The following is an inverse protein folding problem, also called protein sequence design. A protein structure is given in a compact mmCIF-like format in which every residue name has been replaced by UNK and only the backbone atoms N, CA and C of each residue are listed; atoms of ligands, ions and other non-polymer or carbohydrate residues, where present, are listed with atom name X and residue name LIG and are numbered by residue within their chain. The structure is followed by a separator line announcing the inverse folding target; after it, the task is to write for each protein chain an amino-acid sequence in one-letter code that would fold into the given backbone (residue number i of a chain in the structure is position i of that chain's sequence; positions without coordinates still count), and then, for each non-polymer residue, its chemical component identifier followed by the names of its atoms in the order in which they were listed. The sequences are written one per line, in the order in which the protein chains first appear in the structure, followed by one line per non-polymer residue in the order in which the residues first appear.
data_IF_839985131365
#
_entry.id   IF_839985131365
#
_cell.length_a   1.000
_cell.length_b   1.000
_cell.length_c   1.000
_cell.angle_alpha   90.00
_cell.angle_beta   90.00
_cell.angle_gamma   90.00
#
_symmetry.space_group_name_H-M   'P 1'
#
loop_
_entity.id
_entity.type
_entity.pdbx_description
1 polymer ?
#
# COMPACT_ATOMS: atom_id res chain seq x y z
N UNK A 1 -23.08 17.16 34.13
CA UNK A 1 -22.02 17.00 33.02
C UNK A 1 -21.46 15.58 33.54
N UNK A 2 -20.53 14.86 32.61
CA UNK A 2 -19.51 13.88 32.38
C UNK A 2 -18.45 14.52 32.75
N UNK A 3 -17.89 13.87 33.80
CA UNK A 3 -16.32 13.81 34.30
C UNK A 3 -15.72 13.51 33.52
N UNK A 4 -14.32 14.55 32.57
CA UNK A 4 -13.62 13.78 31.58
C UNK A 4 -12.86 12.95 32.57
N UNK A 5 -13.38 11.74 32.68
CA UNK A 5 -12.00 10.92 33.08
C UNK A 5 -10.82 10.99 32.19
N UNK A 6 -9.31 11.08 32.97
CA UNK A 6 -8.73 11.14 32.79
C UNK A 6 -7.37 9.88 33.34
N UNK A 7 -6.59 9.22 32.46
CA UNK A 7 -6.45 8.16 32.86
C UNK A 7 -4.84 8.15 32.91
N UNK A 8 -4.16 8.16 33.54
CA UNK A 8 -2.22 8.22 33.40
C UNK A 8 -2.24 6.77 32.98
N UNK A 9 -1.13 6.40 32.07
CA UNK A 9 -0.66 5.01 31.43
C UNK A 9 0.75 5.36 31.29
N UNK A 10 1.63 4.13 31.65
CA UNK A 10 3.36 3.88 31.39
C UNK A 10 2.96 3.20 30.57
N UNK A 11 3.31 3.25 29.18
CA UNK A 11 3.30 2.54 27.80
C UNK A 11 5.26 3.04 27.54
N UNK A 12 5.69 1.46 27.34
CA UNK A 12 7.48 1.46 27.18
C UNK A 12 8.17 2.31 27.89
N UNK A 13 8.17 3.08 28.87
CA UNK A 13 8.75 4.06 29.69
C UNK A 13 8.13 5.17 29.88
N UNK A 14 7.51 5.57 28.49
CA UNK A 14 7.24 6.74 28.62
C UNK A 14 4.98 7.26 29.05
N UNK A 15 5.04 8.21 29.79
CA UNK A 15 3.74 9.11 30.39
C UNK A 15 2.83 8.89 29.22
N UNK A 16 1.91 8.69 29.43
CA UNK A 16 0.58 9.30 28.40
C UNK A 16 -0.63 9.75 29.35
N UNK A 17 -1.73 10.79 28.92
CA UNK A 17 -2.54 10.91 29.68
C UNK A 17 -4.01 10.57 28.21
N UNK A 18 -4.79 9.84 28.53
CA UNK A 18 -5.59 9.15 28.14
C UNK A 18 -6.84 10.05 28.39
N UNK A 19 -7.61 10.32 27.22
CA UNK A 19 -8.76 10.93 28.04
C UNK A 19 -10.01 10.51 26.98
N UNK A 20 -11.30 10.81 27.29
CA UNK A 20 -12.76 11.03 26.89
C UNK A 20 -12.57 9.37 26.67
N UNK A 21 -12.28 8.31 27.30
CA UNK A 21 -12.25 6.55 26.62
C UNK A 21 -13.70 6.40 26.24
N UNK A 22 -14.51 6.74 26.82
CA UNK A 22 -16.09 6.44 26.92
C UNK A 22 -16.42 7.20 25.62
N UNK A 23 -15.55 8.08 24.69
CA UNK A 23 -16.64 9.00 23.40
C UNK A 23 -16.64 7.75 22.53
N UNK A 24 -17.41 7.51 21.84
CA UNK A 24 -18.28 7.07 21.06
C UNK A 24 -16.83 7.70 19.45
N UNK A 25 -16.67 6.90 18.99
CA UNK A 25 -15.67 7.48 17.85
C UNK A 25 -16.65 6.47 16.36
N UNK A 26 -16.98 5.85 16.52
CA UNK A 26 -18.19 5.13 15.56
C UNK A 26 -19.49 4.92 15.65
N UNK A 27 -20.04 5.92 15.16
CA UNK A 27 -21.69 6.07 16.28
C UNK A 27 -22.24 4.81 15.28
N UNK A 28 -22.29 4.07 14.10
CA UNK A 28 -22.87 2.86 13.88
C UNK A 28 -22.62 1.92 14.10
N UNK A 29 -21.43 1.65 15.16
CA UNK A 29 -21.10 0.50 15.85
C UNK A 29 -20.81 0.74 17.03
N UNK A 30 -21.16 1.63 18.04
CA UNK A 30 -21.53 2.20 19.07
C UNK A 30 -19.27 2.21 19.37
N UNK A 31 -18.32 1.76 18.66
CA UNK A 31 -16.87 1.59 19.12
C UNK A 31 -16.69 3.17 19.63
N UNK A 32 -15.75 2.68 20.91
CA UNK A 32 -15.17 3.65 21.72
C UNK A 32 -13.81 4.24 21.34
N UNK A 33 -13.40 5.00 21.85
CA UNK A 33 -11.73 5.34 21.90
C UNK A 33 -11.33 4.66 22.86
N UNK A 34 -11.48 4.24 24.08
CA UNK A 34 -11.06 2.88 24.48
C UNK A 34 -10.69 1.70 23.99
N UNK A 35 -12.02 1.12 23.05
CA UNK A 35 -11.83 0.44 22.17
C UNK A 35 -10.97 0.51 21.05
N UNK A 36 -10.63 1.90 20.41
CA UNK A 36 -9.79 2.05 19.22
C UNK A 36 -8.46 2.23 19.41
N UNK A 37 -8.09 2.74 20.96
CA UNK A 37 -6.88 2.13 21.95
C UNK A 37 -6.26 0.88 21.82
N UNK A 38 -7.36 0.09 22.61
CA UNK A 38 -7.10 -1.77 22.60
C UNK A 38 -6.85 -2.29 21.29
N UNK A 39 -7.47 -1.88 20.44
CA UNK A 39 -7.22 -2.75 19.04
C UNK A 39 -5.51 -1.94 18.25
N UNK A 40 -5.47 -0.84 18.36
CA UNK A 40 -4.08 -0.04 17.99
C UNK A 40 -2.80 -0.92 18.44
N UNK A 41 -3.26 -1.10 19.85
CA UNK A 41 -2.46 -2.33 20.94
C UNK A 41 -2.35 -3.75 20.68
N UNK A 42 -3.24 -4.03 20.20
CA UNK A 42 -3.17 -5.63 19.53
C UNK A 42 -3.17 -5.80 18.51
N UNK A 43 -3.07 -5.15 17.25
CA UNK A 43 -2.41 -5.08 16.37
C UNK A 43 -0.86 -4.44 15.50
N UNK A 44 -0.94 -3.99 16.74
CA UNK A 44 0.92 -3.35 17.50
C UNK A 44 2.13 -3.78 16.34
N UNK A 45 2.40 -5.25 16.99
CA UNK A 45 3.05 -6.52 16.50
C UNK A 45 3.20 -6.13 15.15
N UNK A 46 2.41 -5.91 14.32
CA UNK A 46 1.93 -6.22 12.59
C UNK A 46 1.99 -4.73 12.01
N UNK A 47 1.32 -3.82 12.70
CA UNK A 47 1.08 -2.42 12.12
C UNK A 47 2.36 -1.76 12.25
N UNK A 48 3.40 -1.45 13.76
CA UNK A 48 4.43 -0.54 13.38
C UNK A 48 5.41 -1.17 12.37
N UNK A 49 5.77 -2.51 12.04
CA UNK A 49 6.63 -2.86 11.16
C UNK A 49 6.45 -2.50 10.25
N UNK A 50 5.41 -2.16 9.28
CA UNK A 50 4.54 -1.95 8.05
C UNK A 50 4.99 -0.37 8.02
N UNK A 51 4.92 0.42 9.20
CA UNK A 51 4.53 1.92 9.25
C UNK A 51 6.06 2.54 9.33
N UNK A 52 7.06 1.71 10.43
CA UNK A 52 8.16 1.65 11.06
C UNK A 52 9.35 2.46 10.15
N UNK A 53 10.12 3.86 10.72
CA UNK A 53 10.73 4.51 9.86
C UNK A 53 10.11 5.45 8.79
N UNK A 54 8.75 5.40 8.75
CA UNK A 54 8.19 5.93 7.38
C UNK A 54 7.46 7.00 7.94
N UNK A 55 8.06 8.71 7.52
CA UNK A 55 7.15 9.76 7.95
C UNK A 55 5.39 9.34 7.72
N UNK A 56 4.95 9.61 9.10
CA UNK A 56 3.48 9.30 9.23
C UNK A 56 2.63 10.69 9.05
N UNK A 57 1.98 10.23 7.75
CA UNK A 57 0.89 11.06 7.50
C UNK A 57 -0.80 11.04 8.56
N UNK A 58 -1.27 11.60 9.06
CA UNK A 58 -2.32 11.46 10.19
C UNK A 58 -3.78 11.56 9.79
N UNK A 59 -4.81 11.09 9.35
CA UNK A 59 -6.16 11.79 9.34
C UNK A 59 -6.86 11.27 10.52
N UNK A 60 -7.59 12.71 11.12
CA UNK A 60 -8.12 12.74 12.53
C UNK A 60 -9.27 13.13 12.43
N UNK A 61 -10.01 12.41 13.00
CA UNK A 61 -11.71 12.07 13.35
C UNK A 61 -11.64 12.73 15.13
N UNK A 62 -11.59 13.63 15.40
CA UNK A 62 -11.51 14.21 16.87
C UNK A 62 -12.91 14.12 17.48
N UNK A 63 -13.79 14.26 16.66
CA UNK A 63 -15.38 13.96 17.33
C UNK A 63 -16.06 12.91 16.76
N UNK A 64 -15.14 12.03 16.07
CA UNK A 64 -15.78 10.80 15.50
C UNK A 64 -16.04 10.33 14.03
N UNK A 65 -16.22 9.32 13.52
CA UNK A 65 -16.49 9.16 12.14
C UNK A 65 -18.08 9.90 11.80
N UNK A 66 -18.79 10.40 12.67
CA UNK A 66 -20.57 10.68 12.20
C UNK A 66 -21.13 9.10 11.83
N UNK A 67 -22.29 9.10 10.98
CA UNK A 67 -22.94 7.64 10.35
C UNK A 67 -22.79 8.20 8.83
N UNK A 68 -23.48 7.34 8.01
CA UNK A 68 -23.18 7.24 6.63
C UNK A 68 -24.24 8.70 5.79
N UNK A 69 -25.28 8.99 6.82
CA UNK A 69 -26.17 10.49 6.40
C UNK A 69 -25.51 11.45 6.82
N UNK A 70 -24.41 11.69 7.98
CA UNK A 70 -23.87 12.75 8.91
C UNK A 70 -22.64 12.30 9.10
N UNK A 71 -21.77 12.78 8.09
CA UNK A 71 -20.50 12.53 8.40
C UNK A 71 -19.69 13.23 8.93
N UNK A 72 -18.87 12.59 9.79
CA UNK A 72 -18.45 13.58 11.00
C UNK A 72 -16.99 14.37 10.45
N UNK A 73 -16.73 15.36 10.94
CA UNK A 73 -15.49 16.40 10.27
C UNK A 73 -14.37 16.05 10.77
N UNK A 74 -13.35 15.83 9.46
CA UNK A 74 -11.75 15.20 9.40
C UNK A 74 -10.70 15.75 8.91
N UNK A 75 -10.03 15.77 8.99
CA UNK A 75 -8.92 16.93 8.68
C UNK A 75 -7.34 15.74 8.61
N UNK A 76 -6.69 16.04 7.62
CA UNK A 76 -5.14 15.54 7.31
C UNK A 76 -4.16 16.35 8.37
N UNK A 77 -3.19 15.84 9.15
CA UNK A 77 -2.27 16.13 9.75
C UNK A 77 -0.52 15.77 9.27
N UNK A 78 0.26 16.25 8.52
CA UNK A 78 1.47 16.24 8.26
C UNK A 78 2.62 16.51 9.05
N UNK A 79 2.42 18.34 9.12
CA UNK A 79 3.42 18.39 10.53
C UNK A 79 2.88 17.75 11.39
N UNK A 80 3.81 17.98 12.39
CA UNK A 80 3.75 17.72 13.89
C UNK A 80 3.27 19.56 14.92
N UNK A 81 3.01 19.43 15.41
CA UNK A 81 2.47 20.51 16.53
C UNK A 81 3.34 20.99 17.74
N UNK A 82 3.46 21.75 18.40
CA UNK A 82 3.77 21.95 19.81
C UNK A 82 3.50 21.05 21.19
N UNK A 83 2.29 20.47 20.75
CA UNK A 83 1.59 19.69 21.86
C UNK A 83 2.63 18.17 21.97
N UNK A 84 2.98 17.90 20.83
CA UNK A 84 3.63 16.43 20.35
C UNK A 84 4.25 16.20 21.63
N UNK A 85 4.24 15.02 22.08
CA UNK A 85 5.15 14.23 23.30
C UNK A 85 7.05 14.26 23.24
N UNK A 86 7.39 14.87 23.65
CA UNK A 86 8.87 15.37 23.41
C UNK A 86 9.86 13.59 22.68
N UNK A 87 9.28 12.75 23.15
CA UNK A 87 9.73 11.34 23.32
C UNK A 87 9.22 10.47 22.04
N UNK A 88 7.98 11.56 21.25
CA UNK A 88 7.85 10.81 19.62
C UNK A 88 8.74 11.29 19.23
N UNK A 89 9.12 10.13 18.54
CA UNK A 89 10.42 9.97 16.89
C UNK A 89 9.85 10.32 15.89
N UNK A 90 10.66 11.35 15.72
CA UNK A 90 10.29 12.05 14.38
C UNK A 90 11.43 12.81 13.35
N UNK A 91 11.16 13.13 12.20
CA UNK A 91 11.76 13.37 11.10
C UNK A 91 11.28 14.72 10.23
N UNK A 92 12.17 15.83 9.68
CA UNK A 92 11.82 16.94 9.25
C UNK A 92 12.12 16.43 7.42
N UNK A 93 11.49 16.65 6.99
CA UNK A 93 11.02 16.18 5.60
C UNK A 93 10.79 17.89 4.57
N UNK A 94 11.93 18.26 4.11
CA UNK A 94 11.76 19.34 2.96
C UNK A 94 11.05 18.97 1.80
N UNK A 95 9.86 19.47 1.26
CA UNK A 95 8.90 19.39 0.50
C UNK A 95 9.66 21.04 -0.37
N UNK A 96 8.74 21.16 -1.92
CA UNK A 96 9.25 22.26 -2.43
C UNK A 96 9.12 23.24 -1.88
N UNK A 97 8.29 23.71 -1.57
CA UNK A 97 7.79 25.08 -0.67
C UNK A 97 7.86 25.20 0.89
N UNK A 98 8.29 24.21 1.39
CA UNK A 98 8.10 24.15 3.03
C UNK A 98 8.79 22.97 3.69
N UNK A 99 9.63 22.82 4.95
CA UNK A 99 9.51 21.81 5.70
C UNK A 99 8.21 21.22 6.56
N UNK A 100 8.06 20.15 6.39
CA UNK A 100 7.39 19.47 7.06
C UNK A 100 8.12 18.47 8.43
N UNK A 101 8.16 18.57 9.42
CA UNK A 101 8.47 18.01 10.90
C UNK A 101 6.73 16.16 10.35
N UNK A 102 7.48 15.29 10.70
CA UNK A 102 6.18 14.05 11.09
C UNK A 102 6.77 13.26 12.05
N UNK A 103 6.27 12.75 12.45
CA UNK A 103 6.21 11.23 13.43
C UNK A 103 6.96 10.09 12.89
N UNK A 104 7.57 9.34 13.53
CA UNK A 104 8.06 7.70 13.10
C UNK A 104 6.70 6.76 13.74
N UNK A 105 6.84 6.14 13.60
CA UNK A 105 5.50 5.22 14.35
C UNK A 105 6.31 4.02 14.73
N UNK A 106 7.61 4.07 15.38
CA UNK A 106 8.66 3.17 15.60
C UNK A 106 8.39 2.27 16.96
N UNK A 107 7.63 2.74 17.88
CA UNK A 107 6.95 1.87 19.11
C UNK A 107 5.31 2.15 19.47
N UNK A 108 4.96 1.38 20.40
CA UNK A 108 3.77 1.20 21.04
C UNK A 108 3.22 2.55 21.53
N UNK A 109 4.47 3.05 22.29
CA UNK A 109 3.75 4.42 23.03
C UNK A 109 3.56 5.48 21.79
N UNK A 110 4.23 5.63 20.85
CA UNK A 110 3.75 6.81 19.54
C UNK A 110 2.60 6.05 18.67
N UNK A 111 2.40 5.01 18.81
CA UNK A 111 0.91 4.31 18.30
C UNK A 111 -0.49 4.47 18.92
N UNK A 112 0.01 4.35 20.56
CA UNK A 112 -1.31 4.74 21.69
C UNK A 112 -1.20 6.17 21.58
N UNK A 113 -0.37 7.17 21.47
CA UNK A 113 -0.43 8.71 20.85
C UNK A 113 -1.16 8.88 20.22
N UNK A 114 -0.99 8.26 18.89
CA UNK A 114 -1.68 8.18 17.65
C UNK A 114 -3.49 8.03 17.95
N UNK A 115 -3.46 7.06 18.22
CA UNK A 115 -4.99 6.95 18.87
C UNK A 115 -5.77 7.79 19.83
N UNK A 116 -4.91 8.51 20.80
CA UNK A 116 -5.32 9.20 22.06
C UNK A 116 -5.84 10.52 21.12
N UNK A 117 -5.01 11.42 20.03
CA UNK A 117 -5.08 12.15 19.64
C UNK A 117 -6.42 12.13 18.15
N UNK A 118 -6.85 10.84 18.40
CA UNK A 118 -7.69 10.53 17.13
C UNK A 118 -7.16 10.26 15.61
N UNK A 119 -6.52 10.13 15.90
CA UNK A 119 -5.56 9.61 14.38
C UNK A 119 -6.31 8.22 13.96
N UNK A 120 -7.79 8.40 13.25
CA UNK A 120 -8.17 6.78 13.07
C UNK A 120 -7.06 6.03 11.68
N UNK A 121 -6.83 7.02 11.05
CA UNK A 121 -6.03 6.44 9.62
C UNK A 121 -4.85 7.05 9.62
N UNK A 122 -3.42 5.88 9.63
CA UNK A 122 -2.24 6.55 9.80
C UNK A 122 -1.66 6.11 7.79
N UNK A 123 -0.83 7.40 7.68
CA UNK A 123 -1.02 6.63 5.88
C UNK A 123 0.90 7.24 5.49
N UNK A 124 1.67 5.99 4.65
CA UNK A 124 2.77 6.07 4.75
C UNK A 124 3.33 5.97 3.74
N UNK A 125 4.63 6.89 3.08
CA UNK A 125 5.64 6.25 1.60
C UNK A 125 5.76 4.98 1.63
N UNK A 126 6.24 4.52 0.32
CA UNK A 126 6.56 3.66 0.01
C UNK A 126 8.44 3.09 0.36
N UNK A 127 8.81 4.28 0.58
CA UNK A 127 10.25 4.47 1.11
C UNK A 127 9.95 4.81 2.97
N UNK A 128 11.91 4.46 3.54
CA UNK A 128 11.74 4.80 5.00
C UNK A 128 12.63 5.90 4.79
N UNK A 129 12.92 6.05 6.55
CA UNK A 129 14.34 7.22 6.76
C UNK A 129 15.54 6.74 7.39
N UNK A 130 16.72 6.62 7.20
CA UNK A 130 17.65 6.07 8.09
C UNK A 130 18.03 7.07 9.33
N UNK A 131 18.74 6.72 10.45
CA UNK A 131 18.88 7.25 11.55
C UNK A 131 19.49 8.83 11.59
N UNK A 132 19.81 9.09 10.42
CA UNK A 132 20.07 11.07 9.90
C UNK A 132 19.09 11.39 9.42
N UNK A 133 17.79 10.45 9.04
CA UNK A 133 16.67 11.11 8.57
C UNK A 133 16.43 11.35 6.95
N UNK A 134 17.64 10.38 6.38
CA UNK A 134 17.66 10.83 5.28
C UNK A 134 16.42 9.50 4.30
N UNK A 135 16.34 10.53 3.37
CA UNK A 135 15.37 9.42 2.47
C UNK A 135 15.82 7.94 1.89
N UNK A 136 15.59 7.42 2.15
CA UNK A 136 16.06 5.52 1.43
C UNK A 136 15.06 5.58 0.45
N UNK A 137 15.93 4.65 -0.50
CA UNK A 137 15.02 4.21 -1.93
C UNK A 137 13.74 3.20 -1.45
N UNK A 138 13.00 3.14 -2.21
CA UNK A 138 11.65 2.32 -1.74
C UNK A 138 12.03 1.03 -1.34
N UNK A 139 11.11 0.33 -0.55
CA UNK A 139 11.60 -1.07 -0.19
C UNK A 139 10.83 -2.05 -0.30
N UNK A 140 9.33 -1.46 -0.92
CA UNK A 140 8.35 -2.45 -1.31
C UNK A 140 7.55 -1.10 -2.48
N UNK A 141 6.88 -1.58 -3.64
CA UNK A 141 5.73 -1.14 -4.44
C UNK A 141 4.66 -1.54 -3.91
N UNK A 142 3.57 -0.82 -4.35
CA UNK A 142 2.25 -1.03 -4.21
C UNK A 142 1.69 -0.87 -5.77
N UNK A 143 0.21 -1.63 -5.76
CA UNK A 143 -0.58 -0.99 -6.58
C UNK A 143 -2.00 -0.77 -6.07
N UNK A 144 -2.45 0.23 -6.18
CA UNK A 144 -3.65 0.36 -5.62
C UNK A 144 -4.88 0.50 -6.51
N UNK A 145 -5.68 -0.75 -6.33
CA UNK A 145 -6.78 -1.40 -7.18
C UNK A 145 -8.10 -0.72 -6.51
N UNK A 146 -8.63 0.17 -7.68
CA UNK A 146 -9.97 0.80 -7.02
C UNK A 146 -11.01 0.85 -8.03
N UNK A 147 -11.85 0.18 -7.37
CA UNK A 147 -12.99 0.41 -8.39
C UNK A 147 -13.66 1.36 -8.67
N UNK A 148 -13.92 1.23 -9.82
CA UNK A 148 -14.60 2.34 -10.81
C UNK A 148 -16.38 1.98 -10.81
N UNK A 149 -17.32 3.26 -11.31
CA UNK A 149 -18.90 2.88 -11.30
C UNK A 149 -19.21 1.84 -11.80
N UNK A 150 -19.68 0.72 -11.42
CA UNK A 150 -20.05 -0.42 -11.78
C UNK A 150 -19.12 -1.52 -11.65
N UNK A 151 -18.20 -1.61 -10.74
CA UNK A 151 -17.00 -2.46 -10.69
C UNK A 151 -17.12 -2.41 -8.81
N UNK A 152 -17.04 -3.62 -8.36
CA UNK A 152 -16.15 -3.53 -6.75
C UNK A 152 -15.15 -4.44 -6.50
N UNK A 153 -15.65 -5.39 -5.08
CA UNK A 153 -14.23 -5.75 -4.85
C UNK A 153 -13.84 -7.11 -5.36
N UNK A 154 -14.96 -7.51 -6.01
CA UNK A 154 -14.84 -9.32 -7.14
C UNK A 154 -13.89 -8.47 -8.41
N UNK A 155 -13.78 -7.63 -9.16
CA UNK A 155 -13.15 -7.47 -10.27
C UNK A 155 -11.60 -6.92 -9.65
N UNK A 156 -11.59 -5.94 -8.43
CA UNK A 156 -10.31 -5.68 -7.75
C UNK A 156 -9.53 -7.24 -7.49
N UNK A 157 -10.31 -7.96 -7.07
CA UNK A 157 -9.36 -9.27 -6.95
C UNK A 157 -9.12 -10.20 -8.06
N UNK A 158 -9.73 -9.54 -9.06
CA UNK A 158 -9.43 -10.56 -10.49
C UNK A 158 -8.19 -9.84 -11.13
N UNK A 159 -8.16 -8.39 -11.15
CA UNK A 159 -6.93 -7.88 -11.55
C UNK A 159 -5.83 -7.82 -10.65
N UNK A 160 -6.32 -8.14 -9.08
CA UNK A 160 -4.78 -8.66 -8.21
C UNK A 160 -4.46 -9.64 -8.50
N UNK A 161 -5.05 -10.76 -9.21
CA UNK A 161 -4.27 -11.99 -9.46
C UNK A 161 -3.56 -11.78 -10.80
N UNK A 162 -4.19 -11.10 -11.99
CA UNK A 162 -3.53 -10.73 -12.80
C UNK A 162 -2.23 -10.10 -12.52
N UNK A 163 -1.82 -9.26 -12.08
CA UNK A 163 -0.90 -8.07 -11.44
C UNK A 163 -0.03 -9.10 -10.48
N UNK A 164 -0.75 -10.04 -9.95
CA UNK A 164 0.06 -10.94 -8.88
C UNK A 164 1.02 -12.12 -9.75
N UNK A 165 0.50 -12.67 -11.06
CA UNK A 165 1.30 -13.25 -11.92
C UNK A 165 2.36 -12.82 -12.64
N UNK A 166 2.21 -11.48 -13.35
CA UNK A 166 3.01 -10.51 -13.43
C UNK A 166 4.59 -10.40 -13.07
N UNK A 167 4.07 -10.04 -11.38
CA UNK A 167 5.01 -9.76 -10.98
C UNK A 167 5.95 -10.97 -10.14
N UNK A 168 5.61 -12.14 -9.73
CA UNK A 168 5.93 -13.27 -9.69
C UNK A 168 6.72 -13.72 -10.64
N UNK A 169 6.26 -13.56 -12.17
CA UNK A 169 7.26 -14.14 -13.06
C UNK A 169 8.51 -13.42 -13.34
N UNK A 170 8.93 -11.98 -12.63
CA UNK A 170 9.76 -11.35 -12.40
C UNK A 170 10.37 -11.46 -10.75
N UNK A 171 10.03 -12.67 -10.06
CA UNK A 171 10.90 -12.69 -9.05
C UNK A 171 10.37 -11.99 -7.95
N UNK A 172 9.27 -11.09 -7.61
CA UNK A 172 8.58 -10.17 -6.50
C UNK A 172 7.49 -11.22 -5.86
N UNK A 173 7.16 -11.49 -4.84
CA UNK A 173 5.95 -11.84 -3.75
C UNK A 173 4.84 -10.85 -3.52
N UNK A 174 3.91 -11.00 -4.49
CA UNK A 174 2.79 -9.70 -4.51
C UNK A 174 2.07 -10.52 -3.08
N UNK A 175 1.37 -9.59 -2.11
CA UNK A 175 0.76 -9.77 -0.84
C UNK A 175 -0.24 -9.04 -1.15
N UNK A 176 -1.58 -9.23 -1.36
CA UNK A 176 -3.12 -8.25 -1.08
C UNK A 176 -3.26 -8.16 0.08
N UNK A 177 -3.66 -6.78 0.23
CA UNK A 177 -4.09 -6.29 1.51
C UNK A 177 -5.55 -5.19 1.14
N UNK A 178 -6.69 -5.69 1.46
CA UNK A 178 -8.09 -5.45 1.05
C UNK A 178 -8.00 -3.58 1.57
N UNK A 179 -8.29 -2.41 1.15
CA UNK A 179 -7.74 -1.37 1.53
C UNK A 179 -9.27 -0.61 3.11
N UNK A 180 -9.77 -1.26 3.47
CA UNK A 180 -10.73 -1.18 3.99
C UNK A 180 -11.50 -0.30 3.81
N UNK A 181 -12.14 0.16 2.34
CA UNK A 181 -12.60 0.89 1.45
C UNK A 181 -13.70 0.18 1.03
N UNK A 182 -13.10 0.13 -0.45
CA UNK A 182 -13.43 -0.41 -1.64
C UNK A 182 -12.75 -1.20 -2.34
N UNK A 183 -11.14 -0.87 -2.45
CA UNK A 183 -10.21 -1.83 -3.48
C UNK A 183 -9.24 -2.35 -2.61
N UNK A 184 -7.91 -2.80 -3.15
CA UNK A 184 -7.44 -3.93 -2.64
C UNK A 184 -5.60 -2.85 -3.25
N UNK A 185 -4.93 -2.89 -1.82
CA UNK A 185 -3.77 -2.38 -2.03
C UNK A 185 -2.72 -4.07 -2.50
N UNK A 186 -2.16 -4.20 -3.64
CA UNK A 186 -1.40 -5.33 -4.05
C UNK A 186 0.56 -4.91 -3.92
N UNK A 187 0.63 -5.08 -2.45
CA UNK A 187 2.42 -4.65 -1.82
C UNK A 187 3.40 -5.88 -2.74
N UNK A 188 4.87 -5.35 -2.92
CA UNK A 188 5.32 -6.32 -3.19
C UNK A 188 6.93 -5.54 -2.14
N UNK A 189 7.70 -6.83 -2.15
CA UNK A 189 8.85 -6.52 -1.42
C UNK A 189 10.03 -5.62 -2.45
N UNK A 190 10.71 -4.52 -2.48
CA UNK A 190 12.16 -4.55 -2.73
C UNK A 190 13.46 -4.75 -2.21
N UNK A 191 14.21 -4.53 -3.40
CA UNK A 191 15.43 -4.46 -2.71
C UNK A 191 16.25 -3.28 -2.05
N UNK A 192 15.40 -2.13 -2.45
CA UNK A 192 15.73 -0.87 -1.84
C UNK A 192 17.17 -0.03 -2.46
N UNK A 193 17.74 -0.50 -3.70
CA UNK A 193 18.54 -0.54 -4.59
C UNK A 193 17.73 0.60 -5.99
N UNK A 194 16.82 0.84 -5.64
CA UNK A 194 15.77 1.59 -7.41
C UNK A 194 15.33 3.03 -6.41
N UNK A 195 15.23 4.09 -7.26
CA UNK A 195 14.77 5.43 -6.61
C UNK A 195 13.40 5.38 -6.86
N UNK A 196 12.60 6.32 -6.00
CA UNK A 196 11.32 6.00 -6.01
C UNK A 196 10.51 6.48 -7.74
N UNK A 197 11.67 7.36 -8.52
CA UNK A 197 11.07 7.41 -9.87
C UNK A 197 10.96 6.30 -10.93
N UNK A 198 12.00 4.98 -10.71
CA UNK A 198 12.14 4.16 -11.36
C UNK A 198 11.13 3.36 -10.97
N UNK A 199 10.96 2.98 -9.33
CA UNK A 199 9.81 1.94 -9.07
C UNK A 199 8.30 2.79 -9.81
N UNK A 200 7.89 3.91 -9.34
CA UNK A 200 6.60 4.44 -10.38
C UNK A 200 6.67 4.36 -11.76
N UNK A 201 7.79 4.61 -12.74
CA UNK A 201 7.73 4.16 -13.67
C UNK A 201 7.76 2.84 -14.50
N UNK A 202 8.04 1.55 -13.27
CA UNK A 202 7.96 -0.15 -13.56
C UNK A 202 6.38 0.01 -13.05
N UNK A 203 5.86 0.56 -12.03
CA UNK A 203 4.13 0.31 -11.49
C UNK A 203 3.18 0.93 -12.97
N UNK A 204 3.80 2.02 -13.63
CA UNK A 204 3.15 2.75 -14.44
C UNK A 204 2.74 2.02 -15.92
N UNK A 205 4.20 1.38 -15.85
CA UNK A 205 4.19 0.51 -17.61
C UNK A 205 3.51 -1.08 -17.30
N UNK A 206 3.77 -1.58 -15.97
CA UNK A 206 2.87 -2.67 -15.36
C UNK A 206 1.26 -2.18 -15.54
N UNK A 207 0.67 -1.29 -15.37
CA UNK A 207 -0.98 -1.00 -15.54
C UNK A 207 -0.93 -0.89 -16.77
N UNK A 208 -0.27 -0.52 -17.54
CA UNK A 208 -0.17 -0.17 -19.03
C UNK A 208 -0.77 -1.37 -19.55
N UNK A 209 0.41 -2.08 -19.25
CA UNK A 209 0.39 -3.82 -19.90
C UNK A 209 -0.93 -4.53 -19.53
N UNK A 210 -1.30 -4.39 -17.99
CA UNK A 210 -2.57 -4.68 -17.86
C UNK A 210 -4.07 -4.12 -18.53
N UNK A 211 -3.64 -2.86 -18.84
CA UNK A 211 -5.18 -2.07 -19.30
C UNK A 211 -5.10 -2.77 -21.14
N UNK A 212 -3.76 -3.28 -21.95
CA UNK A 212 -3.63 -3.58 -22.87
C UNK A 212 -4.13 -4.76 -23.29
N UNK A 213 -4.04 -5.68 -21.90
CA UNK A 213 -4.10 -7.13 -22.18
C UNK A 213 -5.67 -7.40 -21.85
N UNK A 214 -6.24 -6.74 -21.22
CA UNK A 214 -7.74 -6.49 -20.21
C UNK A 214 -8.35 -5.23 -20.36
N UNK A 215 -8.49 -4.92 -21.12
CA UNK A 215 -9.13 -2.98 -21.89
C UNK A 215 -10.60 -3.27 -21.14
N UNK A 216 -11.47 -4.49 -21.13
CA UNK A 216 -12.66 -3.92 -20.55
C UNK A 216 -12.93 -3.89 -19.23
N UNK A 217 -11.96 -4.73 -18.34
CA UNK A 217 -11.57 -4.70 -16.74
C UNK A 217 -10.59 -3.78 -16.53
N UNK A 218 -9.96 -3.34 -16.51
CA UNK A 218 -8.43 -2.61 -15.94
C UNK A 218 -8.36 -0.86 -16.35
N UNK A 219 -8.37 -0.03 -16.50
CA UNK A 219 -7.76 1.40 -16.60
C UNK A 219 -6.50 2.02 -15.77
N UNK A 220 -5.40 2.12 -16.77
CA UNK A 220 -4.62 3.24 -15.55
C UNK A 220 -4.30 4.87 -15.94
N UNK A 221 -5.06 5.57 -16.75
CA UNK A 221 -5.80 6.63 -16.34
C UNK A 221 -6.13 7.42 -15.63
N UNK A 222 -5.37 8.27 -14.76
CA UNK A 222 -6.13 8.56 -13.38
C UNK A 222 -7.90 9.30 -14.04
N UNK A 223 -7.93 9.74 -14.98
CA UNK A 223 -9.31 10.68 -15.56
C UNK A 223 -10.57 9.45 -15.34
N UNK A 224 -11.64 10.50 -14.30
CA UNK A 224 -12.50 9.63 -13.33
C UNK A 224 -13.74 9.21 -14.67
N UNK A 225 -13.85 9.96 -15.67
CA UNK A 225 -14.72 9.09 -16.91
C UNK A 225 -14.53 7.99 -17.48
N UNK A 226 -13.31 7.43 -17.75
CA UNK A 226 -12.77 6.08 -18.04
C UNK A 226 -12.84 5.19 -17.21
N UNK A 227 -13.15 5.24 -15.82
CA UNK A 227 -13.27 4.46 -14.63
C UNK A 227 -14.70 3.45 -15.05
N UNK A 228 -15.79 3.62 -16.07
CA UNK A 228 -17.19 3.11 -15.54
C UNK A 228 -16.96 1.61 -16.63
N UNK A 229 -17.27 0.66 -15.71
CA UNK A 229 -17.13 -0.74 -15.61
C UNK A 229 -16.01 -1.72 -15.38
N UNK A 230 -15.19 -0.33 -15.22
CA UNK A 230 -13.41 -0.71 -14.74
C UNK A 230 -12.82 -0.75 -13.65
N UNK A 231 -11.87 -1.40 -13.50
CA UNK A 231 -10.72 -1.09 -11.98
C UNK A 231 -9.51 -0.31 -12.47
N UNK A 232 -9.65 0.93 -11.58
CA UNK A 232 -8.44 1.71 -11.92
C UNK A 232 -6.86 0.94 -11.30
N UNK A 233 -5.92 0.98 -11.88
CA UNK A 233 -4.50 0.61 -11.44
C UNK A 233 -4.15 1.62 -10.82
N UNK A 234 -4.55 2.66 -9.40
CA UNK A 234 -3.42 3.74 -9.33
C UNK A 234 -1.87 2.81 -8.73
N UNK A 235 -1.22 3.15 -10.09
CA UNK A 235 0.50 3.12 -9.70
C UNK A 235 1.16 4.21 -9.49
N UNK A 236 0.00 5.31 -9.16
CA UNK A 236 1.12 6.51 -8.63
C UNK A 236 1.33 6.70 -7.22
N UNK A 237 0.69 5.80 -5.73
CA UNK A 237 0.88 5.81 -5.05
C UNK A 237 2.80 5.19 -4.92
N UNK A 238 3.41 4.76 -5.62
CA UNK A 238 5.02 4.96 -5.70
C UNK A 238 5.51 6.27 -5.91
N UNK A 239 4.51 6.99 -5.73
CA UNK A 239 5.91 8.56 -5.99
C UNK A 239 6.47 9.03 -4.48
N UNK A 240 7.41 9.21 -4.33
CA UNK A 240 7.86 9.67 -3.48
C UNK A 240 6.90 10.57 -2.93
N UNK A 241 6.43 11.52 -3.12
CA UNK A 241 5.40 12.45 -2.40
C UNK A 241 4.15 11.75 -1.95
N UNK A 242 3.44 10.72 -2.57
CA UNK A 242 2.48 10.19 -2.14
C UNK A 242 2.62 9.38 -0.69
N UNK A 243 1.73 8.87 0.12
CA UNK A 243 1.21 8.51 1.19
C UNK A 243 -0.13 7.46 0.90
N UNK A 244 0.17 6.00 1.19
CA UNK A 244 -0.97 5.00 1.48
C UNK A 244 -1.23 5.00 3.03
N UNK A 245 -2.39 4.32 3.21
CA UNK A 245 -2.54 3.67 4.62
C UNK A 245 -1.75 2.58 4.81
N UNK A 246 -1.26 2.08 5.65
CA UNK A 246 -0.80 1.21 6.54
C UNK A 246 -1.56 -0.02 6.54
N UNK A 247 -0.69 -1.16 6.40
CA UNK A 247 -1.60 -2.51 7.01
C UNK A 247 -2.39 -2.01 8.42
N UNK A 248 -3.55 -2.77 8.45
CA UNK A 248 -3.81 -2.72 9.84
C UNK A 248 -4.40 -1.80 10.36
N UNK A 249 -4.02 -0.23 9.89
CA UNK A 249 -4.83 0.68 10.41
C UNK A 249 -6.31 0.99 9.77
N UNK A 250 -7.09 1.49 10.75
CA UNK A 250 -8.41 2.04 10.97
C UNK A 250 -9.03 2.45 9.54
N UNK A 251 -10.03 2.74 9.16
CA UNK A 251 -10.52 3.10 8.09
C UNK A 251 -11.68 4.35 8.70
N UNK A 252 -11.47 5.76 8.63
CA UNK A 252 -12.84 6.30 8.93
C UNK A 252 -13.38 6.38 7.96
N UNK A 253 -14.53 5.35 8.55
CA UNK A 253 -15.90 5.22 7.79
C UNK A 253 -17.04 4.99 8.44
N UNK A 254 -18.14 4.65 8.60
CA UNK A 254 -19.33 4.40 9.44
C UNK A 254 -18.94 2.90 10.25
N UNK A 255 -18.64 2.37 10.04
CA UNK A 255 -18.00 1.29 10.50
C UNK A 255 -16.34 0.71 10.55
N UNK A 256 -16.02 0.36 11.58
CA UNK A 256 -14.21 0.64 11.82
C UNK A 256 -13.43 -0.78 11.25
N UNK A 257 -13.89 -0.26 10.10
CA UNK A 257 -13.03 -1.73 8.64
C UNK A 257 -10.99 -1.24 8.85
N UNK A 258 -10.60 -2.06 8.31
CA UNK A 258 -9.58 -1.88 8.89
C UNK A 258 -8.72 -2.15 7.00
N UNK A 259 -7.57 -1.77 7.06
CA UNK A 259 -6.38 -2.13 5.85
C UNK A 259 -5.90 -3.87 5.96
N UNK A 260 -6.99 -4.60 6.22
CA UNK A 260 -6.82 -6.01 6.47
C UNK A 260 -5.58 -6.74 5.27
N UNK A 261 -4.77 -7.31 5.84
CA UNK A 261 -3.57 -8.33 4.86
C UNK A 261 -3.98 -9.40 4.77
N UNK A 262 -4.31 -9.90 3.53
CA UNK A 262 -4.85 -11.34 3.07
C UNK A 262 -3.88 -12.11 4.03
N UNK A 263 -4.23 -12.95 4.42
CA UNK A 263 -4.34 -14.69 5.07
C UNK A 263 -2.74 -15.47 4.82
N UNK A 264 -1.64 -15.12 5.29
CA UNK A 264 -0.43 -16.03 5.48
C UNK A 264 -1.16 -16.47 6.69
N UNK A 265 -0.59 -17.89 7.51
CA UNK A 265 -0.34 -18.66 8.36
C UNK A 265 -0.26 -17.73 9.61
N UNK A 266 -0.38 -16.82 10.03
CA UNK A 266 -0.37 -15.83 11.02
C UNK A 266 -1.11 -14.70 11.54
N UNK A 267 -2.04 -13.69 10.30
CA UNK A 267 -2.77 -13.06 10.41
C UNK A 267 -3.79 -12.85 11.27
N UNK A 268 -4.02 -12.16 12.20
CA UNK A 268 -5.18 -11.93 13.05
C UNK A 268 -6.72 -11.55 12.20
N UNK A 269 -8.16 -12.33 12.72
CA UNK A 269 -9.10 -12.33 12.14
C UNK A 269 -9.57 -10.78 11.35
N UNK A 270 -9.85 -9.92 9.68
CA UNK A 270 -10.95 -9.69 10.29
C UNK A 270 -12.30 -9.28 10.85
N UNK A 271 -12.19 -7.86 11.06
CA UNK A 271 -13.09 -6.98 12.04
C UNK A 271 -14.55 -7.79 12.63
N UNK A 272 -14.63 -8.47 13.77
CA UNK A 272 -15.57 -8.62 14.48
C UNK A 272 -15.61 -9.32 15.69
N UNK A 273 -14.99 -9.84 15.94
CA UNK A 273 -14.51 -11.15 16.81
C UNK A 273 -13.54 -10.59 18.20
N UNK A 274 -13.29 -9.29 17.91
CA UNK A 274 -12.18 -9.10 18.88
C UNK A 274 -12.90 -8.00 19.78
N UNK A 275 -13.88 -7.56 19.21
CA UNK A 275 -15.16 -6.50 20.21
C UNK A 275 -15.94 -7.45 20.85
N UNK A 276 -15.64 -8.31 20.69
CA UNK A 276 -16.86 -9.64 22.36
C UNK A 276 -16.46 -9.65 23.48
N UNK A 277 -14.91 -9.66 23.96
CA UNK A 277 -14.84 -9.97 24.84
C UNK A 277 -13.62 -8.88 25.91
N UNK A 278 -14.53 -8.08 26.54
CA UNK A 278 -12.87 -6.93 27.50
C UNK A 278 -12.08 -7.75 28.03
N UNK A 279 -10.92 -7.06 27.68
CA UNK A 279 -9.68 -7.71 28.39
C UNK A 279 -9.81 -6.87 29.92
N UNK A 280 -9.09 -7.13 30.95
CA UNK A 280 -8.62 -6.52 32.01
C UNK A 280 -6.96 -6.36 32.03
N UNK A 281 -6.66 -5.53 31.89
CA UNK A 281 -5.16 -4.41 31.22
C UNK A 281 -4.51 -5.76 32.15
N UNK A 282 -3.29 -6.46 31.60
CA UNK A 282 -2.64 -7.04 32.19
C UNK A 282 -1.98 -7.58 30.87
N UNK A 283 -0.10 -6.48 30.84
CA UNK A 283 0.69 -6.81 30.20
C UNK A 283 1.78 -7.75 30.24
N UNK A 284 1.68 -9.26 29.91
CA UNK A 284 1.88 -10.18 30.20
C UNK A 284 2.72 -10.77 28.59
N UNK A 285 4.22 -10.44 28.81
CA UNK A 285 4.93 -10.96 28.10
C UNK A 285 4.97 -12.38 27.19
N UNK A 286 4.65 -12.60 25.89
CA UNK A 286 4.40 -14.01 24.78
C UNK A 286 4.94 -12.91 23.22
N UNK A 287 6.28 -13.04 23.56
CA UNK A 287 7.65 -12.91 22.34
C UNK A 287 7.23 -14.38 21.59
N UNK A 288 6.89 -13.92 20.37
CA UNK A 288 6.22 -14.54 19.33
C UNK A 288 6.15 -13.18 17.93
N UNK A 289 7.86 -13.51 17.40
CA UNK A 289 8.17 -12.46 16.57
C UNK A 289 7.29 -12.41 15.34
N UNK A 290 6.18 -11.95 14.67
CA UNK A 290 5.69 -12.12 13.21
C UNK A 290 6.72 -11.50 12.43
N UNK A 291 7.22 -12.20 11.33
CA UNK A 291 8.19 -11.55 10.17
C UNK A 291 7.71 -10.57 9.56
N UNK A 292 7.73 -9.16 9.41
CA UNK A 292 6.57 -8.49 8.90
C UNK A 292 8.04 -7.48 7.79
N UNK A 293 8.78 -7.97 7.19
CA UNK A 293 9.83 -7.78 6.45
C UNK A 293 8.54 -8.35 4.93
N UNK A 294 8.50 -7.52 3.99
CA UNK A 294 8.21 -7.47 2.85
C UNK A 294 9.68 -8.19 2.15
N UNK A 295 9.17 -9.50 2.25
CA UNK A 295 10.81 -10.51 1.74
C UNK A 295 11.14 -10.11 0.36
N UNK A 296 12.26 -9.30 0.25
CA UNK A 296 12.86 -8.91 -1.25
C UNK A 296 12.60 -9.98 -1.91
N UNK A 297 12.43 -9.84 -2.83
CA UNK A 297 12.83 -10.68 -4.18
C UNK A 297 13.95 -11.15 -4.30
N UNK A 298 14.05 -12.03 -5.17
CA UNK A 298 15.83 -12.61 -5.13
C UNK A 298 15.77 -11.49 -6.04
N UNK A 299 17.42 -10.35 -5.66
CA UNK A 299 18.15 -9.48 -6.71
C UNK A 299 17.69 -10.02 -8.14
N UNK A 300 17.46 -9.23 -9.61
CA UNK A 300 17.60 -9.33 -10.59
C UNK A 300 18.80 -9.50 -11.32
N UNK A 301 19.23 -10.65 -11.31
CA UNK A 301 20.45 -10.94 -12.02
C UNK A 301 20.43 -10.56 -13.06
N UNK A 302 20.57 -9.16 -13.79
CA UNK A 302 20.86 -9.23 -15.14
C UNK A 302 21.58 -9.92 -16.10
N UNK A 303 20.76 -11.11 -16.79
CA UNK A 303 21.29 -11.85 -17.39
C UNK A 303 21.96 -11.20 -19.03
N UNK A 304 23.26 -10.17 -18.52
CA UNK A 304 24.20 -10.30 -19.56
C UNK A 304 24.78 -11.12 -20.27
N UNK A 305 24.12 -11.45 -21.48
CA UNK A 305 24.51 -12.79 -22.25
C UNK A 305 23.82 -13.18 -23.59
N UNK A 306 24.72 -11.98 -24.51
CA UNK A 306 23.96 -11.88 -25.60
C UNK A 306 24.52 -13.90 -26.31
N UNK A 307 23.20 -14.25 -26.64
CA UNK A 307 23.61 -15.23 -27.11
C UNK A 307 24.66 -15.52 -28.49
N UNK A 308 25.49 -15.75 -28.86
CA UNK A 308 26.79 -15.59 -30.02
C UNK A 308 25.40 -16.24 -31.43
N UNK A 309 25.84 -15.78 -32.52
CA UNK A 309 24.79 -16.86 -33.25
C UNK A 309 26.22 -17.77 -33.67
N UNK A 310 25.14 -19.10 -33.54
CA UNK A 310 25.84 -20.36 -33.86
C UNK A 310 26.00 -20.81 -35.53
N UNK A 311 27.34 -21.16 -35.32
CA UNK A 311 27.70 -20.60 -36.73
C UNK A 311 27.12 -22.86 -37.34
N UNK A 312 26.32 -23.16 -38.23
CA UNK A 312 26.21 -24.31 -38.16
C UNK A 312 26.84 -24.88 -39.66
N UNK A 313 27.88 -26.03 -39.11
CA UNK A 313 28.56 -26.43 -39.60
C UNK A 313 28.29 -27.80 -40.66
N UNK A 314 29.38 -27.74 -41.84
CA UNK A 314 28.87 -27.66 -43.30
C UNK A 314 28.01 -29.23 -43.47
N UNK A 315 27.09 -29.79 -44.57
CA UNK A 315 26.75 -30.46 -44.78
C UNK A 315 27.12 -30.94 -46.04
N UNK A 316 28.20 -32.09 -46.65
CA UNK A 316 28.10 -32.29 -47.80
C UNK A 316 27.29 -32.69 -49.11
N UNK A 317 27.83 -33.18 -50.73
CA UNK A 317 26.15 -32.74 -51.11
C UNK A 317 25.96 -33.85 -51.98
N UNK A 318 24.60 -34.28 -52.29
CA UNK A 318 24.43 -35.57 -53.18
C UNK A 318 23.32 -34.42 -54.49
N UNK A 319 22.72 -35.34 -55.87
CA UNK A 319 23.46 -34.93 -56.94
C UNK A 319 22.19 -34.73 -57.72
N UNK A 320 22.25 -33.78 -58.30
CA UNK A 320 21.11 -33.29 -59.38
C UNK A 320 19.75 -33.99 -59.87
N UNK A 321 18.42 -33.20 -60.34
CA UNK A 321 18.36 -33.12 -61.57
C UNK A 321 17.59 -32.00 -62.03
N UNK A 322 17.91 -30.78 -62.44
CA UNK A 322 17.26 -30.37 -64.46
C UNK A 322 16.25 -29.79 -64.26
N UNK A 323 16.09 -28.69 -65.03
CA UNK A 323 15.34 -27.77 -65.36
C UNK A 323 14.85 -27.89 -66.54
N UNK A 324 13.65 -27.35 -66.93
CA UNK A 324 13.33 -26.05 -67.34
C UNK A 324 11.95 -25.45 -66.51
N UNK A 325 11.86 -24.08 -67.20
CA UNK A 325 12.38 -23.11 -67.72
C UNK A 325 11.56 -21.48 -67.42
N UNK A 326 11.18 -20.51 -68.37
CA UNK A 326 10.75 -19.38 -68.41
C UNK A 326 10.18 -18.96 -69.60
N UNK A 327 9.05 -18.75 -69.64
CA UNK A 327 8.88 -17.24 -70.38
C UNK A 327 8.40 -16.07 -69.51
N UNK A 328 7.27 -14.62 -69.59
CA UNK A 328 8.35 -14.06 -70.31
C UNK A 328 7.68 -12.32 -69.59
N UNK A 329 8.45 -11.02 -69.53
CA UNK A 329 7.88 -10.23 -68.93
C UNK A 329 7.72 -9.00 -69.82
N UNK A 330 6.60 -8.01 -69.45
CA UNK A 330 5.97 -6.86 -70.29
C UNK A 330 5.07 -5.84 -69.48
N UNK A 331 4.69 -5.05 -69.80
CA UNK A 331 4.67 -3.32 -69.04
C UNK A 331 3.77 -3.34 -68.43
N UNK A 332 3.53 -1.80 -67.54
CA UNK A 332 2.65 -1.18 -67.17
C UNK A 332 1.97 0.06 -68.09
N UNK A 333 0.54 0.18 -68.16
CA UNK A 333 -0.27 0.75 -67.96
C UNK A 333 -0.67 2.20 -66.79
N UNK A 334 -0.10 2.82 -67.00
CA UNK A 334 -0.67 4.22 -68.00
C UNK A 334 -1.43 5.33 -67.21
N UNK A 335 -1.46 6.46 -67.04
CA UNK A 335 -2.10 7.50 -65.90
C UNK A 335 -3.41 8.42 -67.05
N UNK A 336 -4.11 8.83 -66.44
CA UNK A 336 -4.86 10.17 -66.65
C UNK A 336 -6.40 9.52 -67.39
N UNK A 337 -6.98 10.77 -67.81
CA UNK A 337 -7.25 11.96 -67.38
C UNK A 337 -6.29 13.01 -66.45
#
# INVERSE_FOLDING_TARGET
MATSQKERVNVEGHELTLTNLGKIIYPETGTTKAEVLEYYAAVAPFLIPAAANRPATRKRWVHGVGTTSDPGPMFFQKNLDDSTPSWVPRVTIQHREHSNVYPLVNNLATLTWLAQIAALEIHVPQWQVDADGTMLPPDRLVLDLDPGPGTGLSECVEVAKLARSILQDIGLDPVPVTSGSKGIHLYAGLDGTRKWEQVSAFAHELARSLEADHPDLVVSDMKKTLRNGKVLVDWSQNSGNKTTIVPYSLRGRAHPMVAARGRGANSPPPSSSIWTSRPSWSASKRERTPSPRWRAGTPLRTRTGVPEPRTTTAARPTRTARAPARPASAPPSGARP
#
